data_IF_316003537599
#
_entry.id   IF_316003537599
#
_cell.length_a   1.000
_cell.length_b   1.000
_cell.length_c   1.000
_cell.angle_alpha   90.00
_cell.angle_beta   90.00
_cell.angle_gamma   90.00
#
_symmetry.space_group_name_H-M   'P 1'
#
loop_
_entity.id
_entity.type
_entity.pdbx_description
1 polymer ?
#
# COMPACT_ATOMS: atom_id res chain seq x y z
N UNK A 1 -6.76 -2.69 10.40
CA UNK A 1 -6.36 -1.25 10.41
C UNK A 1 -5.91 -0.47 8.98
N UNK A 2 -5.34 -1.26 7.66
CA UNK A 2 -4.99 -0.77 6.90
C UNK A 2 -6.51 -0.41 6.13
N UNK A 3 -7.55 -1.05 6.04
CA UNK A 3 -8.48 -1.34 5.37
C UNK A 3 -9.52 -0.15 5.85
N UNK A 4 -9.99 -0.20 6.99
CA UNK A 4 -10.26 1.08 7.91
C UNK A 4 -9.79 2.69 7.43
N UNK A 5 -8.51 2.26 7.15
CA UNK A 5 -8.47 4.14 6.50
C UNK A 5 -8.33 4.28 4.65
N UNK A 6 -9.01 2.75 4.44
CA UNK A 6 -9.27 2.92 2.66
C UNK A 6 -8.27 2.28 1.85
N UNK A 7 -7.00 1.34 2.90
CA UNK A 7 -6.26 1.01 2.16
C UNK A 7 -6.39 -0.58 1.86
N UNK A 8 -5.44 -0.85 0.79
CA UNK A 8 -5.44 -2.62 0.65
C UNK A 8 -3.72 -2.94 1.37
N UNK A 9 -4.38 -3.90 2.21
CA UNK A 9 -3.36 -4.85 2.46
C UNK A 9 -2.17 -5.84 1.81
N UNK A 10 -1.52 -5.84 1.68
CA UNK A 10 -0.35 -6.46 1.10
C UNK A 10 0.97 -7.62 1.34
N UNK A 11 0.41 -8.88 1.97
CA UNK A 11 2.09 -9.70 2.14
C UNK A 11 2.95 -9.55 1.60
N UNK A 12 4.00 -8.86 1.64
CA UNK A 12 5.45 -8.15 0.60
C UNK A 12 6.01 -9.91 1.23
N UNK A 13 6.59 -9.97 0.16
CA UNK A 13 7.74 -11.27 0.27
C UNK A 13 7.47 -12.33 0.89
N UNK A 14 6.45 -12.86 0.66
CA UNK A 14 6.05 -14.31 1.66
C UNK A 14 7.28 -15.05 1.39
N UNK A 15 8.20 -15.33 0.65
CA UNK A 15 9.14 -16.35 0.58
C UNK A 15 10.04 -16.53 2.00
N UNK A 16 10.27 -15.31 2.69
CA UNK A 16 11.16 -15.16 3.71
C UNK A 16 10.45 -15.73 5.20
N UNK A 17 8.71 -16.06 4.74
CA UNK A 17 8.23 -17.35 5.87
C UNK A 17 8.97 -18.28 5.87
N UNK A 18 9.23 -18.90 7.27
CA UNK A 18 9.11 -20.33 7.51
C UNK A 18 7.74 -21.12 7.36
N UNK A 19 6.30 -20.78 7.75
CA UNK A 19 5.39 -21.50 7.30
C UNK A 19 4.56 -20.77 6.66
N UNK A 20 4.30 -20.47 5.36
CA UNK A 20 3.82 -19.36 4.25
C UNK A 20 2.55 -19.70 4.52
N UNK A 21 1.70 -21.14 4.42
CA UNK A 21 0.56 -21.43 4.47
C UNK A 21 -0.48 -21.32 5.66
N UNK A 22 0.08 -21.39 6.55
CA UNK A 22 -0.81 -21.30 8.17
C UNK A 22 -0.54 -19.40 8.51
N UNK A 23 0.35 -18.67 7.99
CA UNK A 23 0.17 -17.28 8.36
C UNK A 23 -0.57 -16.89 6.96
N UNK A 24 -0.71 -16.87 6.18
CA UNK A 24 -1.48 -16.39 5.00
C UNK A 24 -3.00 -16.75 5.26
N UNK A 25 -3.17 -18.03 5.68
CA UNK A 25 -4.52 -18.48 5.68
C UNK A 25 -4.56 -17.48 7.86
N UNK A 26 -3.78 -17.28 8.35
CA UNK A 26 -4.45 -16.50 9.24
C UNK A 26 -4.52 -14.90 9.20
N UNK A 27 -3.87 -14.35 7.97
CA UNK A 27 -3.69 -13.00 7.59
C UNK A 27 -4.91 -12.72 7.03
N UNK A 28 -5.58 -13.63 6.01
CA UNK A 28 -6.35 -13.97 5.21
C UNK A 28 -7.64 -13.31 6.55
N UNK A 29 -7.78 -14.40 7.35
CA UNK A 29 -8.87 -14.31 8.31
C UNK A 29 -9.18 -13.24 9.01
N UNK A 30 -7.71 -11.97 9.06
CA UNK A 30 -7.61 -10.92 9.54
C UNK A 30 -7.87 -9.99 8.46
N UNK A 31 -8.27 -9.85 7.33
CA UNK A 31 -8.41 -9.14 6.18
C UNK A 31 -7.22 -8.95 5.45
N UNK A 32 -6.40 -10.05 4.78
CA UNK A 32 -5.66 -9.53 3.68
C UNK A 32 -6.39 -9.77 2.36
N UNK A 33 -5.50 -8.70 1.53
CA UNK A 33 -6.22 -8.79 0.18
C UNK A 33 -5.52 -8.84 -1.04
N UNK A 34 -3.95 -8.95 -0.64
CA UNK A 34 -3.04 -9.00 -1.82
C UNK A 34 -1.71 -9.71 -0.80
N UNK A 35 -0.85 -10.70 -1.92
CA UNK A 35 0.03 -11.23 -1.66
C UNK A 35 1.28 -10.13 -2.81
N UNK A 36 2.77 -10.56 -2.71
CA UNK A 36 3.61 -10.14 -3.60
C UNK A 36 3.91 -11.87 -4.06
N UNK A 37 3.66 -11.75 -5.56
CA UNK A 37 3.73 -13.16 -6.09
C UNK A 37 5.12 -12.98 -7.68
N UNK A 38 5.08 -11.89 -7.71
CA UNK A 38 6.21 -11.61 -8.78
C UNK A 38 7.52 -10.74 -8.28
N UNK A 39 8.41 -11.04 -8.85
CA UNK A 39 9.74 -10.68 -8.66
C UNK A 39 10.33 -10.36 -10.00
N UNK A 40 11.73 -9.83 -10.02
CA UNK A 40 12.22 -9.60 -11.45
C UNK A 40 12.61 -10.89 -11.96
N UNK A 41 12.77 -12.06 -11.58
CA UNK A 41 13.38 -13.74 -11.91
C UNK A 41 11.85 -14.05 -12.37
N UNK A 42 10.54 -13.57 -11.92
CA UNK A 42 9.39 -13.98 -12.56
C UNK A 42 8.35 -14.42 -11.71
N UNK A 43 7.50 -15.37 -11.53
CA UNK A 43 6.09 -15.48 -10.94
C UNK A 43 6.81 -16.89 -10.01
N UNK A 44 6.84 -16.65 -8.74
CA UNK A 44 7.13 -17.85 -7.73
C UNK A 44 5.47 -18.86 -7.69
N UNK A 45 5.81 -20.27 -8.66
CA UNK A 45 4.75 -20.48 -8.84
C UNK A 45 4.35 -21.27 -7.55
N UNK A 46 4.75 -21.14 -6.23
CA UNK A 46 4.30 -22.23 -5.06
C UNK A 46 2.95 -20.73 -4.42
N UNK A 47 3.79 -19.51 -4.62
CA UNK A 47 3.17 -18.77 -3.83
C UNK A 47 1.81 -17.95 -4.62
N UNK A 48 1.94 -18.55 -6.56
CA UNK A 48 1.19 -18.37 -6.93
C UNK A 48 -0.37 -18.89 -6.36
N UNK A 49 0.01 -20.24 -6.27
CA UNK A 49 -1.03 -21.24 -6.37
C UNK A 49 -1.80 -20.89 -4.67
N UNK A 50 -0.54 -20.59 -3.56
CA UNK A 50 -1.55 -20.34 -2.08
C UNK A 50 -2.09 -19.05 -2.89
N UNK A 51 -2.01 -18.14 -3.56
CA UNK A 51 -2.49 -16.55 -3.65
C UNK A 51 -4.29 -17.17 -4.22
N UNK A 52 -4.15 -18.18 -5.04
CA UNK A 52 -5.26 -18.66 -5.66
C UNK A 52 -6.49 -18.96 -4.55
N UNK A 53 -5.65 -19.82 -3.72
CA UNK A 53 -5.90 -21.01 -2.89
C UNK A 53 -7.01 -19.73 -2.00
N UNK A 54 -6.33 -18.90 -1.15
CA UNK A 54 -6.89 -17.94 -0.32
C UNK A 54 -7.51 -16.94 -1.42
N UNK A 55 -7.98 -16.52 -2.59
CA UNK A 55 -8.34 -15.63 -2.81
C UNK A 55 -8.12 -14.36 -2.83
N UNK A 56 -6.30 -14.16 -2.90
CA UNK A 56 -5.22 -13.10 -2.54
C UNK A 56 -5.33 -12.85 -4.58
N UNK A 57 -5.23 -11.52 -4.39
CA UNK A 57 -4.44 -10.44 -5.92
C UNK A 57 -2.83 -10.51 -5.29
N UNK A 58 -2.20 -11.07 -6.69
CA UNK A 58 -1.04 -11.12 -7.03
C UNK A 58 -0.33 -9.64 -7.78
N UNK A 59 0.42 -9.47 -6.25
CA UNK A 59 1.71 -8.24 -6.81
C UNK A 59 2.70 -8.41 -7.15
N UNK A 60 3.12 -7.65 -6.93
CA UNK A 60 4.91 -7.55 -7.19
C UNK A 60 5.76 -6.45 -6.97
N UNK A 61 6.88 -6.12 -6.34
CA UNK A 61 7.65 -5.25 -6.08
C UNK A 61 8.49 -4.84 -6.38
N UNK A 62 10.31 -4.46 -6.78
CA UNK A 62 11.33 -4.05 -7.18
C UNK A 62 12.22 -4.96 -5.48
N UNK A 63 11.46 -4.00 -4.32
CA UNK A 63 12.21 -4.02 -2.89
C UNK A 63 13.52 -3.53 -2.93
N UNK A 64 13.86 -2.33 -4.09
CA UNK A 64 15.01 -1.45 -3.93
C UNK A 64 15.06 -0.95 -3.09
N UNK A 65 16.57 -0.97 -2.39
CA UNK A 65 17.07 -0.25 -1.43
C UNK A 65 18.47 0.58 -1.82
N UNK A 66 18.82 0.80 -3.32
CA UNK A 66 19.99 1.12 -3.92
C UNK A 66 20.75 1.04 -2.65
N UNK A 67 21.11 -0.23 -2.39
CA UNK A 67 22.97 -1.14 -2.32
C UNK A 67 23.67 -0.88 -3.45
N UNK A 68 23.13 -1.32 -4.82
CA UNK A 68 24.61 -1.09 -5.98
C UNK A 68 25.02 -2.41 -5.95
N UNK A 69 24.61 -3.89 -5.11
CA UNK A 69 24.80 -5.14 -5.70
C UNK A 69 24.64 -5.41 -6.50
N UNK A 70 24.97 -6.89 -7.55
CA UNK A 70 24.43 -7.24 -8.52
C UNK A 70 22.73 -8.26 -8.07
N UNK A 71 23.02 -8.43 -7.09
CA UNK A 71 21.44 -9.03 -6.45
C UNK A 71 20.46 -8.25 -6.32
N UNK A 72 20.59 -7.25 -6.17
CA UNK A 72 19.27 -5.71 -6.49
C UNK A 72 18.44 -5.76 -7.29
N UNK A 73 17.01 -6.29 -6.66
CA UNK A 73 16.25 -5.77 -8.12
C UNK A 73 15.99 -4.13 -8.49
N UNK A 74 16.53 -3.69 -9.81
CA UNK A 74 16.05 -2.24 -10.06
C UNK A 74 14.70 -1.29 -9.98
N UNK A 75 14.51 -0.46 -9.74
CA UNK A 75 13.19 0.16 -9.80
C UNK A 75 12.35 0.01 -11.65
N UNK A 76 11.37 -0.71 -10.85
CA UNK A 76 10.42 -0.77 -12.19
C UNK A 76 10.64 -1.90 -12.55
N UNK A 77 11.41 -3.02 -12.76
CA UNK A 77 11.87 -4.00 -13.28
C UNK A 77 11.07 -5.60 -12.93
N UNK A 78 10.34 -5.20 -11.83
CA UNK A 78 9.11 -5.93 -11.84
C UNK A 78 7.91 -5.82 -12.67
N UNK A 79 7.82 -6.62 -14.02
CA UNK A 79 6.51 -6.21 -14.44
C UNK A 79 5.41 -6.80 -14.21
N UNK A 80 4.33 -6.17 -14.21
CA UNK A 80 2.89 -6.49 -13.55
C UNK A 80 2.13 -6.22 -14.79
N UNK A 81 1.52 -6.95 -15.25
CA UNK A 81 0.27 -6.79 -16.65
C UNK A 81 -1.30 -6.26 -15.66
N UNK A 82 -1.00 -4.94 -16.84
CA UNK A 82 -1.80 -4.36 -16.58
C UNK A 82 -3.41 -4.33 -16.04
N UNK A 83 -3.60 -5.64 -16.44
CA UNK A 83 -4.98 -6.24 -15.82
C UNK A 83 -4.80 -6.87 -14.40
N UNK A 84 -3.50 -6.75 -13.58
CA UNK A 84 -3.21 -6.70 -12.39
C UNK A 84 -3.65 -5.46 -11.62
N UNK A 85 -3.37 -4.48 -12.28
CA UNK A 85 -3.59 -3.14 -11.71
C UNK A 85 -4.80 -2.88 -11.94
N UNK A 86 -5.98 -3.59 -13.13
CA UNK A 86 -7.19 -2.79 -12.68
C UNK A 86 -8.00 -4.24 -11.82
N UNK A 87 -7.39 -4.98 -11.44
CA UNK A 87 -8.07 -6.07 -10.49
C UNK A 87 -7.73 -5.18 -9.41
N UNK A 88 -6.80 -4.47 -9.23
CA UNK A 88 -6.19 -3.96 -7.92
C UNK A 88 -6.93 -2.71 -7.69
N UNK A 89 -7.27 -1.71 -8.58
CA UNK A 89 -8.22 -0.61 -8.52
C UNK A 89 -10.25 -1.22 -8.36
N UNK A 90 -10.25 -2.63 -9.04
CA UNK A 90 -11.73 -2.78 -8.58
C UNK A 90 -11.88 -3.00 -7.13
N UNK A 91 -10.86 -3.69 -6.57
CA UNK A 91 -10.70 -4.39 -5.26
C UNK A 91 -10.67 -3.03 -4.07
N UNK A 92 -10.22 -2.16 -4.76
CA UNK A 92 -9.58 -0.95 -3.73
C UNK A 92 -10.33 -0.22 -3.34
N UNK A 93 -11.45 0.06 -4.94
CA UNK A 93 -12.41 1.19 -5.04
C UNK A 93 -13.50 0.98 -3.72
N UNK A 94 -14.19 0.08 -3.44
CA UNK A 94 -15.31 -0.20 -2.53
C UNK A 94 -14.74 0.45 -1.43
N UNK A 95 -12.69 -0.19 -1.12
CA UNK A 95 -12.37 0.22 0.02
C UNK A 95 -12.41 1.46 0.90
N UNK A 96 -11.72 2.13 -0.79
CA UNK A 96 -11.41 3.40 0.08
C UNK A 96 -12.76 4.73 -0.03
N UNK A 97 -13.82 4.11 -0.67
CA UNK A 97 -14.86 4.60 -0.97
C UNK A 97 -15.34 4.64 0.51
N UNK A 98 -15.69 3.74 0.85
CA UNK A 98 -15.97 3.45 2.07
C UNK A 98 -15.73 4.04 3.15
N UNK A 99 -14.09 4.11 3.42
CA UNK A 99 -13.27 4.89 3.96
C UNK A 99 -13.21 6.49 4.32
N UNK A 100 -13.28 6.50 3.18
CA UNK A 100 -13.82 8.52 2.73
C UNK A 100 -15.28 8.66 3.62
N UNK A 101 -16.05 7.85 2.96
CA UNK A 101 -17.58 8.13 3.49
C UNK A 101 -17.74 8.49 4.95
N UNK A 102 -16.54 7.32 5.60
CA UNK A 102 -17.09 7.48 6.86
C UNK A 102 -16.33 8.45 7.24
N UNK A 103 -15.18 9.17 6.99
CA UNK A 103 -14.03 10.08 7.51
C UNK A 103 -15.49 11.34 7.17
N UNK A 104 -15.78 11.51 6.19
CA UNK A 104 -16.73 12.88 6.16
C UNK A 104 -17.78 12.67 6.67
N UNK A 105 -18.17 11.93 7.33
CA UNK A 105 -19.61 11.92 8.07
C UNK A 105 -19.25 11.91 9.44
N UNK A 106 -18.22 11.41 9.81
CA UNK A 106 -17.68 11.93 11.40
C UNK A 106 -17.42 13.39 11.45
N UNK A 107 -16.61 14.05 10.29
CA UNK A 107 -16.24 15.39 10.16
C UNK A 107 -17.53 16.36 10.03
N UNK A 108 -18.42 15.90 9.40
CA UNK A 108 -20.24 16.13 9.41
C UNK A 108 -20.70 16.40 11.10
N UNK A 109 -20.46 15.09 11.74
CA UNK A 109 -21.13 15.26 12.64
C UNK A 109 -20.70 15.93 13.78
N UNK A 110 -19.48 16.30 13.62
CA UNK A 110 -18.54 17.28 15.05
C UNK A 110 -17.68 18.19 14.44
N UNK A 111 -18.11 19.30 13.82
CA UNK A 111 -17.15 19.91 12.53
C UNK A 111 -15.62 21.13 13.44
N UNK A 112 -15.85 20.33 14.72
CA UNK A 112 -14.87 21.39 15.49
C UNK A 112 -13.16 21.14 15.19
N UNK A 113 -12.71 22.08 15.29
CA UNK A 113 -11.07 22.09 15.30
C UNK A 113 -10.14 21.04 15.28
N UNK A 114 -10.69 20.55 16.76
CA UNK A 114 -10.40 19.22 17.59
C UNK A 114 -10.42 18.30 16.85
N UNK A 115 -11.19 17.86 15.89
CA UNK A 115 -11.73 16.87 14.87
C UNK A 115 -10.70 16.99 13.79
N UNK A 116 -10.95 17.90 13.28
CA UNK A 116 -9.70 18.21 12.13
C UNK A 116 -8.62 18.00 12.31
N UNK A 117 -8.00 18.67 13.54
CA UNK A 117 -6.88 17.80 14.17
C UNK A 117 -6.47 16.57 14.22
N UNK A 118 -7.47 15.61 14.73
CA UNK A 118 -7.62 14.32 14.67
C UNK A 118 -7.67 13.64 13.19
N UNK A 119 -8.22 14.22 12.10
CA UNK A 119 -8.33 13.37 10.94
C UNK A 119 -6.55 13.84 9.97
N UNK A 120 -6.52 14.85 10.25
CA UNK A 120 -5.11 15.43 9.55
C UNK A 120 -3.88 15.21 9.84
N UNK A 121 -3.85 14.77 11.30
CA UNK A 121 -2.58 14.18 11.97
C UNK A 121 -1.51 13.06 11.55
N UNK A 122 -2.53 12.00 9.78
CA UNK A 122 -1.72 11.36 9.19
C UNK A 122 -1.31 11.98 7.71
N UNK A 123 -1.26 13.06 7.93
CA UNK A 123 -0.75 14.02 6.27
C UNK A 123 0.31 15.04 6.86
N UNK A 124 0.92 15.15 8.00
CA UNK A 124 2.07 15.83 8.94
C UNK A 124 3.31 14.92 8.21
N UNK A 125 3.72 15.58 7.09
CA UNK A 125 5.33 15.59 6.72
C UNK A 125 5.70 16.31 7.72
N UNK A 126 6.58 15.69 8.64
CA UNK A 126 8.21 16.19 9.07
C UNK A 126 8.69 16.90 8.45
N UNK A 127 8.90 18.57 8.28
CA UNK A 127 9.39 19.25 9.27
C UNK A 127 9.02 20.93 8.99
N UNK A 128 8.87 21.89 9.42
CA UNK A 128 8.81 23.40 9.11
C UNK A 128 10.46 23.95 8.75
N UNK A 129 10.09 25.04 8.91
CA UNK A 129 10.89 26.16 8.52
C UNK A 129 11.94 25.71 6.84
N UNK A 130 11.61 27.08 6.05
CA UNK A 130 12.25 26.46 4.57
C UNK A 130 12.02 27.54 3.45
N UNK A 131 11.45 28.86 4.10
CA UNK A 131 10.91 29.77 2.57
C UNK A 131 10.79 31.49 3.59
N UNK A 132 12.57 31.71 3.48
CA UNK A 132 12.23 33.24 3.36
C UNK A 132 11.56 33.59 2.51
N UNK A 133 11.18 35.08 2.26
CA UNK A 133 10.21 35.94 1.15
C UNK A 133 11.37 36.12 0.49
N UNK A 134 11.62 36.28 -0.93
CA UNK A 134 12.31 36.70 -1.96
C UNK A 134 12.01 37.96 -2.25
N UNK A 135 12.88 39.39 -2.01
CA UNK A 135 12.83 40.19 -2.03
C UNK A 135 13.27 40.91 -3.70
N UNK A 136 12.12 41.34 -3.77
CA UNK A 136 11.83 42.10 -5.55
C UNK A 136 12.17 43.26 -5.47
N UNK A 137 13.42 43.51 -5.68
CA UNK A 137 14.45 44.67 -5.75
C UNK A 137 14.36 45.32 -7.25
N UNK A 138 13.54 45.68 -7.53
CA UNK A 138 13.44 46.86 -8.26
C UNK A 138 14.65 47.56 -8.32
N UNK A 139 15.51 47.45 -10.39
CA UNK A 139 16.11 48.65 -10.31
C UNK A 139 15.80 48.57 -12.19
#
# INVERSE_FOLDING_TARGET
MISRTGGISALAHPWSLKNPDAVIRSLKGAGLHAMEVYRSDGKVDGFSQLAEKYGLLKLGGSDFHGKGTKDETDVGEVKLAITTLCSFLEMARPIWCSAMKDILLKFAEEPSAANLGKTLKFGQLSNPDGFAPIDSGST
#
